data_IF_183385389204
#
_entry.id   IF_183385389204
#
_cell.length_a   1.000
_cell.length_b   1.000
_cell.length_c   1.000
_cell.angle_alpha   90.00
_cell.angle_beta   90.00
_cell.angle_gamma   90.00
#
_symmetry.space_group_name_H-M   'P 1'
#
loop_
_entity.id
_entity.type
_entity.pdbx_description
1 polymer ?
#
# COMPACT_ATOMS: atom_id res chain seq x y z
N UNK A 1 -12.19 4.14 3.39
CA UNK A 1 -12.07 2.41 3.32
C UNK A 1 -12.71 1.83 3.14
N UNK A 2 -13.85 1.59 3.09
CA UNK A 2 -14.85 0.66 2.61
C UNK A 2 -14.78 0.34 1.18
N UNK A 3 -14.43 0.64 0.27
CA UNK A 3 -14.21 0.38 -1.39
C UNK A 3 -13.08 -0.19 -0.89
N UNK A 4 -12.59 -0.62 -0.64
CA UNK A 4 -11.08 -1.25 -0.39
C UNK A 4 -11.80 -2.77 0.15
N UNK A 5 -12.15 -2.46 1.30
CA UNK A 5 -12.64 -3.59 2.29
C UNK A 5 -13.83 -4.42 1.16
N UNK A 6 -14.84 -3.71 0.64
CA UNK A 6 -15.76 -4.62 -0.56
C UNK A 6 -15.46 -5.29 -2.03
N UNK A 7 -13.97 -4.75 -1.60
CA UNK A 7 -12.75 -5.62 -2.85
C UNK A 7 -12.30 -6.46 -2.40
N UNK A 8 -11.99 -6.54 -1.22
CA UNK A 8 -11.39 -7.88 0.02
C UNK A 8 -12.31 -9.12 -0.36
N UNK A 9 -14.12 -8.40 0.26
CA UNK A 9 -14.88 -9.45 -0.15
C UNK A 9 -14.88 -10.03 -1.15
N UNK A 10 -15.46 -9.14 -2.28
CA UNK A 10 -15.88 -9.58 -3.43
C UNK A 10 -15.03 -10.43 -4.07
N UNK A 11 -13.48 -10.90 -3.49
CA UNK A 11 -12.43 -11.08 -4.30
C UNK A 11 -12.56 -12.14 -3.35
N UNK A 12 -12.38 -12.41 -2.17
CA UNK A 12 -12.31 -13.42 -0.88
C UNK A 12 -10.69 -12.85 -0.78
N UNK A 13 -10.30 -11.92 -0.83
CA UNK A 13 -8.76 -11.60 -1.26
C UNK A 13 -8.09 -10.40 -0.40
N UNK A 14 -6.93 -10.58 0.85
CA UNK A 14 -6.90 -9.43 1.41
C UNK A 14 -5.35 -9.12 1.13
N UNK A 15 -5.03 -9.49 -0.14
CA UNK A 15 -3.11 -9.46 -0.84
C UNK A 15 -3.82 -7.44 -1.13
N UNK A 16 -2.76 -7.06 -1.21
CA UNK A 16 -1.67 -6.07 -2.24
C UNK A 16 -0.99 -6.33 -3.02
N UNK A 17 -0.88 -6.18 -4.31
CA UNK A 17 0.80 -6.03 -4.94
C UNK A 17 1.30 -4.93 -4.74
N UNK A 18 2.41 -4.79 -4.60
CA UNK A 18 3.36 -4.04 -4.52
C UNK A 18 3.99 -3.76 -5.98
N UNK A 19 3.73 -2.52 -6.63
CA UNK A 19 4.27 -1.95 -7.94
C UNK A 19 5.40 -1.32 -7.36
N UNK A 20 7.08 -2.32 -7.30
CA UNK A 20 7.83 -1.91 -7.07
C UNK A 20 9.33 -2.01 -7.72
N UNK A 21 9.02 -1.83 -9.19
CA UNK A 21 9.58 -2.05 -10.30
C UNK A 21 11.23 -1.96 -10.19
N UNK A 22 12.38 -3.08 -10.71
CA UNK A 22 13.65 -2.81 -10.73
C UNK A 22 13.51 -3.00 -12.24
N UNK A 23 14.76 -2.33 -13.33
CA UNK A 23 15.02 -2.63 -14.54
C UNK A 23 15.41 -4.38 -14.24
N UNK A 24 15.90 -5.20 -13.01
CA UNK A 24 16.18 -6.20 -12.88
C UNK A 24 15.25 -7.04 -12.84
N UNK A 25 13.53 -6.86 -12.55
CA UNK A 25 13.13 -7.60 -12.60
C UNK A 25 12.17 -8.10 -13.77
N UNK A 26 12.34 -7.07 -14.93
CA UNK A 26 11.64 -6.94 -16.00
C UNK A 26 12.35 -7.71 -17.05
N UNK A 27 11.55 -8.50 -17.92
CA UNK A 27 11.85 -9.64 -18.47
C UNK A 27 12.71 -8.74 -19.91
N UNK A 28 13.56 -8.94 -20.29
CA UNK A 28 14.36 -8.48 -21.48
C UNK A 28 14.01 -8.14 -22.91
N UNK A 29 12.67 -9.02 -23.47
CA UNK A 29 12.07 -8.61 -24.36
C UNK A 29 11.37 -7.49 -24.23
N UNK A 30 10.51 -6.78 -22.91
CA UNK A 30 9.95 -5.65 -22.26
C UNK A 30 10.72 -4.56 -21.96
N UNK A 31 12.46 -4.72 -21.58
CA UNK A 31 12.92 -3.62 -21.78
C UNK A 31 13.59 -3.52 -23.04
N UNK A 32 13.81 -4.51 -23.87
CA UNK A 32 14.72 -4.61 -25.41
C UNK A 32 13.68 -3.27 -25.97
N UNK A 33 12.61 -3.51 -25.93
CA UNK A 33 11.36 -2.80 -26.98
C UNK A 33 11.02 -1.25 -26.04
N UNK A 34 11.28 -1.14 -24.87
CA UNK A 34 11.15 -0.07 -24.28
C UNK A 34 12.18 1.00 -25.05
N UNK A 35 14.07 0.24 -24.78
CA UNK A 35 14.95 1.07 -25.21
C UNK A 35 14.56 1.32 -26.57
N UNK A 36 14.78 0.15 -27.41
CA UNK A 36 14.41 0.53 -29.31
C UNK A 36 13.89 2.18 -29.53
N UNK A 37 12.53 1.91 -28.11
CA UNK A 37 11.48 3.27 -28.76
C UNK A 37 12.26 4.40 -28.05
N UNK A 38 12.95 4.29 -26.45
CA UNK A 38 13.36 5.98 -26.22
C UNK A 38 14.61 5.66 -25.23
N UNK A 39 15.48 4.53 -26.15
CA UNK A 39 17.04 4.19 -26.09
C UNK A 39 17.17 4.06 -24.41
N UNK A 40 18.57 3.73 -23.94
CA UNK A 40 18.76 3.58 -22.89
C UNK A 40 19.11 4.88 -22.08
N UNK A 41 17.64 5.41 -21.61
CA UNK A 41 17.63 6.58 -20.84
C UNK A 41 16.56 6.36 -19.60
N UNK A 42 16.35 7.67 -18.71
CA UNK A 42 15.59 7.40 -17.26
C UNK A 42 14.02 7.14 -18.25
N UNK A 43 13.54 7.92 -19.56
CA UNK A 43 12.46 7.64 -19.85
C UNK A 43 12.28 6.20 -20.91
N UNK A 44 13.58 5.75 -21.25
CA UNK A 44 13.12 3.93 -21.87
C UNK A 44 13.17 3.33 -20.45
N UNK A 45 13.83 2.98 -19.25
CA UNK A 45 13.65 2.41 -18.26
C UNK A 45 12.20 2.87 -17.70
N UNK A 46 11.07 4.22 -17.60
CA UNK A 46 10.52 4.23 -17.25
C UNK A 46 8.97 3.73 -18.09
N UNK A 47 9.58 3.97 -19.43
CA UNK A 47 8.55 3.17 -20.00
C UNK A 47 8.14 1.60 -20.10
N UNK A 48 10.02 1.18 -19.90
CA UNK A 48 9.46 -0.26 -19.51
C UNK A 48 9.31 -0.86 -18.05
N UNK A 49 8.95 0.22 -16.91
CA UNK A 49 8.12 0.40 -15.65
C UNK A 49 6.47 0.44 -15.76
N UNK A 50 6.37 1.01 -17.08
CA UNK A 50 4.69 1.19 -17.06
C UNK A 50 4.38 0.24 -17.91
N UNK A 51 5.14 -0.77 -19.14
CA UNK A 51 4.21 -1.68 -19.47
C UNK A 51 4.34 -2.96 -18.56
N UNK A 52 5.20 -3.33 -18.01
CA UNK A 52 5.79 -4.16 -16.80
C UNK A 52 4.33 -3.82 -16.28
N UNK A 53 4.04 -3.01 -15.48
CA UNK A 53 3.19 -2.81 -14.39
C UNK A 53 1.72 -3.09 -14.86
N UNK A 54 1.32 -2.44 -15.61
CA UNK A 54 0.36 -2.71 -16.58
C UNK A 54 0.16 -4.02 -17.03
N UNK A 55 0.52 -5.27 -17.62
CA UNK A 55 0.33 -6.76 -17.59
C UNK A 55 0.64 -7.61 -16.40
N UNK A 56 1.45 -6.81 -15.01
CA UNK A 56 0.90 -7.25 -13.65
C UNK A 56 -0.19 -7.00 -13.46
N UNK A 57 -0.71 -5.81 -13.57
CA UNK A 57 -2.40 -5.42 -13.38
C UNK A 57 -2.78 -6.17 -13.98
N UNK A 58 -3.44 -6.10 -15.29
CA UNK A 58 -4.16 -7.37 -16.32
C UNK A 58 -4.14 -8.59 -15.84
N UNK A 59 -2.95 -8.83 -15.53
CA UNK A 59 -3.38 -10.52 -14.95
C UNK A 59 -3.49 -10.28 -13.64
N UNK A 60 -3.73 -9.41 -12.46
CA UNK A 60 -4.26 -9.60 -11.22
C UNK A 60 -5.36 -8.30 -10.70
N UNK A 61 -6.32 -7.95 -11.85
CA UNK A 61 -7.35 -6.85 -11.21
C UNK A 61 -8.57 -7.56 -11.07
N UNK A 62 -8.55 -9.08 -11.67
CA UNK A 62 -9.85 -9.83 -11.19
C UNK A 62 -9.68 -10.22 -10.43
N UNK A 63 -8.36 -10.89 -9.49
CA UNK A 63 -8.20 -11.73 -7.90
C UNK A 63 -7.83 -10.77 -7.18
N UNK A 64 -7.21 -9.86 -7.22
CA UNK A 64 -6.84 -8.78 -6.13
C UNK A 64 -7.17 -7.20 -6.20
N UNK A 65 -7.66 -7.33 -4.76
CA UNK A 65 -8.21 -5.77 -4.64
C UNK A 65 -7.67 -4.53 -4.97
N UNK A 66 -6.14 -4.98 -4.39
CA UNK A 66 -5.56 -3.10 -4.09
C UNK A 66 -4.02 -3.10 -5.42
N UNK A 67 -3.05 -2.49 -5.55
CA UNK A 67 -1.84 -2.25 -5.76
C UNK A 67 -1.56 -0.97 -4.77
N UNK A 68 0.41 -1.50 -4.73
CA UNK A 68 0.49 -0.35 -3.64
C UNK A 68 1.88 0.07 -5.03
N UNK A 69 1.87 0.94 -5.57
CA UNK A 69 3.16 1.67 -5.68
C UNK A 69 4.09 2.01 -5.34
N UNK A 70 4.98 1.96 -4.93
CA UNK A 70 6.59 2.72 -3.85
C UNK A 70 7.07 4.06 -4.50
N UNK A 71 6.86 5.43 -4.25
CA UNK A 71 7.21 6.32 -4.87
C UNK A 71 8.48 6.36 -5.24
N UNK A 72 9.80 5.55 -4.47
CA UNK A 72 11.26 5.60 -4.33
C UNK A 72 11.48 5.16 -5.55
N UNK A 73 10.74 4.35 -6.16
CA UNK A 73 11.60 3.46 -7.05
C UNK A 73 10.47 4.33 -8.54
N UNK A 74 10.18 5.03 -8.46
CA UNK A 74 9.80 6.02 -9.87
C UNK A 74 10.37 7.18 -9.46
N UNK A 75 10.65 7.66 -8.10
CA UNK A 75 11.45 9.10 -8.26
C UNK A 75 12.60 9.14 -8.86
N UNK A 76 13.28 7.85 -8.34
CA UNK A 76 14.58 7.52 -9.01
C UNK A 76 14.67 7.41 -10.44
N UNK A 77 13.54 7.74 -10.90
CA UNK A 77 13.34 8.04 -12.66
C UNK A 77 13.93 9.26 -12.72
N UNK A 78 13.58 10.36 -12.37
CA UNK A 78 13.18 11.62 -12.66
C UNK A 78 11.44 11.68 -12.42
N UNK A 79 11.67 13.16 -13.42
CA UNK A 79 10.16 13.30 -14.20
C UNK A 79 9.58 12.10 -15.09
N UNK A 80 10.39 11.63 -15.67
CA UNK A 80 10.07 10.15 -16.60
C UNK A 80 9.29 9.57 -15.70
N UNK A 81 10.09 9.19 -13.87
CA UNK A 81 9.34 8.17 -13.38
C UNK A 81 7.87 8.69 -12.65
N UNK A 82 7.83 10.07 -12.25
CA UNK A 82 7.02 10.49 -11.73
C UNK A 82 5.29 10.13 -12.44
N UNK A 83 5.89 11.20 -14.05
CA UNK A 83 4.86 10.60 -15.13
C UNK A 83 4.44 9.13 -15.17
N UNK A 84 5.27 7.99 -15.04
CA UNK A 84 4.97 6.82 -14.90
C UNK A 84 4.25 6.05 -14.07
N UNK A 85 4.36 7.02 -12.80
CA UNK A 85 3.62 6.51 -10.85
C UNK A 85 1.95 7.12 -11.58
N UNK A 86 2.19 8.35 -12.60
CA UNK A 86 0.58 8.56 -12.33
C UNK A 86 -0.37 7.98 -13.66
N UNK A 87 0.74 7.72 -14.60
CA UNK A 87 0.21 6.54 -15.52
C UNK A 87 -0.35 5.20 -14.34
N UNK A 88 0.83 4.99 -14.11
CA UNK A 88 0.47 3.28 -13.71
C UNK A 88 -0.76 3.49 -12.45
N UNK A 89 -1.08 4.72 -11.95
CA UNK A 89 -2.56 4.83 -10.88
C UNK A 89 -3.51 5.02 -11.75
N UNK A 90 -3.72 5.81 -12.62
CA UNK A 90 -4.70 6.18 -13.88
C UNK A 90 -4.86 4.58 -14.24
N UNK A 91 -3.52 3.77 -15.10
CA UNK A 91 -4.41 2.72 -15.47
C UNK A 91 -5.01 1.25 -14.38
N UNK A 92 -4.73 1.56 -12.90
CA UNK A 92 -4.53 0.51 -12.14
C UNK A 92 -6.41 0.74 -11.74
N UNK A 93 -6.66 2.03 -11.73
CA UNK A 93 -7.95 2.65 -11.92
C UNK A 93 -8.88 2.29 -12.84
N UNK A 94 -8.26 2.49 -14.17
CA UNK A 94 -8.90 2.19 -15.20
C UNK A 94 -9.48 0.51 -14.96
N UNK A 95 -8.50 -0.31 -14.32
CA UNK A 95 -9.11 -1.50 -13.80
C UNK A 95 -9.69 -1.89 -12.65
N UNK A 96 -10.11 -0.92 -12.34
CA UNK A 96 -11.29 -0.88 -10.80
C UNK A 96 -10.44 -1.38 -9.61
N UNK A 97 -8.96 -1.10 -10.08
CA UNK A 97 -8.40 -1.54 -8.51
C UNK A 97 -8.38 -0.24 -7.55
N UNK A 98 -8.55 -0.73 -6.21
CA UNK A 98 -7.37 0.23 -5.50
C UNK A 98 -6.49 0.80 -5.67
N UNK A 99 -6.17 1.39 -5.05
CA UNK A 99 -4.57 2.29 -5.42
C UNK A 99 -3.99 2.98 -3.96
N UNK A 100 -3.08 2.40 -3.16
CA UNK A 100 -2.42 2.72 -2.10
C UNK A 100 -0.91 3.34 -2.61
N UNK A 101 -1.12 4.73 -2.88
CA UNK A 101 0.79 5.23 -2.80
C UNK A 101 1.16 5.02 -1.76
N UNK A 102 1.91 4.47 -1.93
CA UNK A 102 3.05 4.35 -0.41
C UNK A 102 4.69 5.56 -0.58
N UNK A 103 3.83 6.37 -0.12
CA UNK A 103 5.03 7.52 -0.38
C UNK A 103 5.53 8.21 0.58
N UNK A 104 5.14 7.44 1.84
CA UNK A 104 5.47 7.87 3.55
C UNK A 104 6.08 9.28 3.81
N UNK A 105 4.67 10.26 3.28
CA UNK A 105 5.19 11.35 3.15
C UNK A 105 5.28 12.21 4.86
N UNK A 106 5.84 13.01 5.13
CA UNK A 106 6.15 13.71 6.48
C UNK A 106 6.26 15.47 5.95
N UNK A 107 5.16 16.30 6.61
CA UNK A 107 6.19 17.53 6.64
C UNK A 107 4.76 18.69 7.73
N UNK A 108 4.97 19.62 7.38
CA UNK A 108 3.58 20.10 8.60
C UNK A 108 3.23 21.59 7.83
N UNK A 109 2.04 21.79 8.08
CA UNK A 109 1.24 22.94 7.42
C UNK A 109 0.96 23.23 5.97
N UNK A 110 1.65 24.15 5.24
CA UNK A 110 1.43 24.24 3.49
C UNK A 110 2.40 23.17 3.03
N UNK A 111 3.54 22.64 3.42
CA UNK A 111 3.99 21.57 2.76
C UNK A 111 3.31 20.27 2.77
N UNK A 112 2.70 20.11 3.98
CA UNK A 112 1.69 18.93 3.95
C UNK A 112 0.45 18.69 3.20
N UNK A 113 -0.35 20.44 3.45
CA UNK A 113 -1.66 20.60 2.40
C UNK A 113 -0.61 20.00 0.89
N UNK A 114 0.09 20.51 0.60
CA UNK A 114 0.83 20.19 -1.00
C UNK A 114 1.03 18.72 -1.06
N UNK A 115 1.86 18.08 -0.53
CA UNK A 115 1.55 16.78 -0.61
C UNK A 115 0.53 16.28 -0.36
N UNK A 116 -0.82 16.03 0.29
CA UNK A 116 -1.94 15.75 0.62
C UNK A 116 -2.83 16.07 -0.91
N UNK A 117 -2.53 17.68 -1.44
CA UNK A 117 -3.10 17.66 -2.63
C UNK A 117 -3.00 16.51 -3.60
N UNK A 118 -1.21 16.65 -3.95
CA UNK A 118 -0.71 16.04 -5.17
C UNK A 118 -1.13 14.36 -4.73
N UNK A 119 -1.18 13.93 -3.70
CA UNK A 119 -1.43 12.05 -3.65
C UNK A 119 -2.76 11.96 -3.73
N UNK A 120 -3.74 13.14 -2.79
CA UNK A 120 -5.16 12.49 -2.21
C UNK A 120 -6.11 12.98 -2.84
N UNK A 121 -5.84 14.39 -3.27
CA UNK A 121 -6.69 15.59 -3.16
C UNK A 121 -6.78 16.38 -5.28
N UNK A 122 -7.03 17.76 -4.84
CA UNK A 122 -6.87 18.19 -6.30
C UNK A 122 -5.94 19.73 -6.28
N UNK A 123 -5.73 20.36 -7.33
CA UNK A 123 -4.69 21.61 -7.53
C UNK A 123 -5.99 22.48 -8.10
N UNK A 124 -6.04 23.53 -7.72
CA UNK A 124 -6.67 24.57 -8.21
C UNK A 124 -5.81 25.11 -9.47
N UNK A 125 -5.96 25.16 -10.79
CA UNK A 125 -5.32 25.99 -11.82
C UNK A 125 -6.55 26.92 -12.88
N UNK A 126 -6.26 27.97 -12.25
CA UNK A 126 -6.89 29.12 -13.25
C UNK A 126 -9.01 28.52 -12.85
N UNK A 127 -9.52 27.75 -11.98
CA UNK A 127 -10.81 28.05 -11.63
C UNK A 127 -10.97 26.64 -12.00
N UNK A 128 -9.83 25.92 -12.61
CA UNK A 128 -10.28 23.88 -12.87
C UNK A 128 -9.85 23.47 -11.77
N UNK A 129 -9.81 22.84 -11.27
CA UNK A 129 -9.44 21.20 -10.36
C UNK A 129 -8.87 20.14 -11.14
N UNK A 130 -7.50 20.08 -11.07
CA UNK A 130 -6.88 18.61 -11.90
C UNK A 130 -6.74 17.70 -10.39
N UNK A 131 -6.67 16.93 -11.05
CA UNK A 131 -6.02 15.70 -10.09
C UNK A 131 -4.44 15.53 -10.41
N UNK A 132 -3.46 15.39 -9.53
CA UNK A 132 -2.20 14.83 -10.15
C UNK A 132 -1.71 14.04 -9.91
N UNK A 133 -1.69 13.02 -8.85
CA UNK A 133 -1.38 11.47 -9.12
C UNK A 133 -2.61 10.74 -8.38
N UNK A 134 -3.76 11.10 -7.78
CA UNK A 134 -4.54 10.75 -7.78
C UNK A 134 -5.08 9.04 -7.09
N UNK A 135 -4.16 8.48 -5.88
CA UNK A 135 -4.18 7.89 -4.99
C UNK A 135 -5.77 7.71 -4.09
N UNK A 136 -6.02 6.90 -3.80
CA UNK A 136 -6.85 5.98 -2.70
C UNK A 136 -6.74 6.03 -1.40
N UNK A 137 -5.62 5.76 -1.36
CA UNK A 137 -4.89 6.21 -0.07
C UNK A 137 -3.24 6.44 -0.25
N UNK A 138 -2.75 7.25 1.32
CA UNK A 138 -1.36 7.44 0.99
C UNK A 138 -0.62 7.12 2.24
N UNK A 139 0.35 6.51 2.45
CA UNK A 139 0.80 5.62 3.25
C UNK A 139 2.06 7.39 4.05
N UNK A 140 1.78 7.37 5.38
CA UNK A 140 2.35 8.77 5.59
C UNK A 140 3.04 8.66 7.24
N UNK A 141 4.08 10.04 7.46
CA UNK A 141 4.74 9.48 9.04
C UNK A 141 4.24 10.45 9.86
N UNK A 142 3.95 9.59 10.83
CA UNK A 142 2.87 10.58 12.13
C UNK A 142 3.65 10.79 13.18
N UNK A 143 4.88 11.39 12.90
CA UNK A 143 6.72 11.27 13.41
C UNK A 143 6.28 13.30 13.88
N UNK A 144 5.60 13.71 13.67
CA UNK A 144 5.27 15.36 13.63
C UNK A 144 4.48 15.51 14.13
N UNK A 145 3.45 14.72 14.59
CA UNK A 145 2.43 14.40 15.12
C UNK A 145 1.05 15.27 14.49
N UNK A 146 -0.32 15.85 14.69
CA UNK A 146 -1.60 15.91 14.54
C UNK A 146 -1.23 17.18 13.17
N UNK A 147 0.15 18.21 13.30
CA UNK A 147 0.02 19.01 12.02
C UNK A 147 0.43 18.97 11.30
N UNK A 148 1.76 17.45 11.23
CA UNK A 148 1.35 16.73 9.41
C UNK A 148 0.04 15.64 9.27
N UNK A 149 -0.66 15.15 10.12
CA UNK A 149 -1.48 14.65 10.00
C UNK A 149 -3.28 15.62 9.06
N UNK A 150 -3.21 16.60 10.09
CA UNK A 150 -4.90 17.94 9.85
C UNK A 150 -5.25 17.52 8.15
N UNK A 151 -3.63 18.09 7.49
CA UNK A 151 -3.90 18.51 5.94
C UNK A 151 -4.74 17.29 5.24
N UNK A 152 -4.26 16.43 5.67
CA UNK A 152 -4.90 14.50 5.41
C UNK A 152 -6.32 14.41 5.48
N UNK A 153 -6.20 15.12 6.82
CA UNK A 153 -8.10 14.62 7.10
C UNK A 153 -8.60 15.61 6.89
N UNK A 154 -9.03 16.25 6.97
CA UNK A 154 -9.14 17.57 5.99
C UNK A 154 -10.07 16.91 4.53
N UNK A 155 -9.15 16.15 3.78
CA UNK A 155 -9.53 15.80 2.34
C UNK A 155 -10.27 14.22 2.68
N UNK A 156 -9.70 13.37 3.90
CA UNK A 156 -10.47 12.32 3.64
C UNK A 156 -12.14 12.57 4.69
N UNK A 157 -12.31 13.57 4.79
CA UNK A 157 -13.82 14.31 5.37
C UNK A 157 -14.40 14.05 4.46
N UNK A 158 -13.83 15.23 3.41
CA UNK A 158 -14.83 15.55 1.79
C UNK A 158 -14.92 14.51 1.12
N UNK A 159 -13.94 12.95 1.00
CA UNK A 159 -14.22 11.80 0.34
C UNK A 159 -13.80 10.74 1.36
N UNK A 160 -14.63 10.10 0.94
CA UNK A 160 -15.17 8.81 1.80
C UNK A 160 -14.22 8.00 1.40
N UNK A 161 -13.86 7.86 -0.28
CA UNK A 161 -13.21 6.94 -0.97
C UNK A 161 -11.15 7.66 -0.48
N UNK A 162 -11.40 8.31 -0.11
CA UNK A 162 -9.91 8.09 0.71
C UNK A 162 -9.45 7.49 2.00
N UNK A 163 -8.02 7.47 1.89
CA UNK A 163 -7.63 7.05 3.15
C UNK A 163 -6.39 7.34 3.33
N UNK A 164 -5.47 6.75 4.74
CA UNK A 164 -3.78 7.35 4.92
C UNK A 164 -3.68 5.91 5.72
N UNK A 165 -2.65 5.83 5.64
CA UNK A 165 -1.66 4.58 6.61
C UNK A 165 -0.49 4.99 6.90
N UNK A 166 -0.52 5.41 8.60
CA UNK A 166 0.49 5.87 9.13
C UNK A 166 1.71 4.86 9.65
N UNK A 167 2.59 5.54 9.26
CA UNK A 167 3.64 4.39 9.85
C UNK A 167 3.76 4.29 11.62
N UNK A 168 3.46 2.81 12.14
CA UNK A 168 3.32 2.48 13.15
C UNK A 168 4.44 1.85 13.77
N UNK A 169 4.13 0.49 13.47
CA UNK A 169 5.31 -0.60 14.12
C UNK A 169 5.99 -1.40 12.65
N UNK A 170 7.24 -1.05 11.93
CA UNK A 170 7.53 -1.56 10.51
C UNK A 170 8.18 -2.46 10.72
N UNK A 171 8.66 -3.45 9.79
CA UNK A 171 9.13 -4.01 9.34
C UNK A 171 10.77 -4.59 9.37
N UNK A 172 11.19 -3.41 9.36
CA UNK A 172 12.96 -3.24 8.95
C UNK A 172 13.38 -4.08 10.71
N UNK A 173 14.83 -4.34 10.48
CA UNK A 173 15.28 -5.11 11.54
C UNK A 173 15.85 -4.21 13.34
N UNK A 174 15.63 -2.80 12.52
CA UNK A 174 16.49 -1.92 13.19
C UNK A 174 15.00 -0.46 13.64
N UNK A 175 13.88 -1.07 13.60
CA UNK A 175 12.45 -0.50 14.14
C UNK A 175 12.83 -0.68 15.68
N UNK A 176 13.04 -1.47 16.57
CA UNK A 176 13.69 -1.57 18.10
C UNK A 176 14.27 -0.17 18.41
N UNK A 177 15.20 0.41 17.71
CA UNK A 177 15.68 1.49 17.59
C UNK A 177 15.21 2.63 19.00
N UNK A 178 14.21 2.63 18.04
CA UNK A 178 12.84 3.99 17.87
C UNK A 178 11.94 3.44 18.68
N UNK A 179 11.23 2.52 17.91
CA UNK A 179 9.38 2.25 18.10
C UNK A 179 8.96 1.57 19.48
N UNK A 180 9.89 0.47 19.62
CA UNK A 180 10.08 -0.60 20.90
C UNK A 180 10.59 0.37 22.12
N UNK A 181 11.21 1.66 21.73
CA UNK A 181 11.38 2.08 23.15
C UNK A 181 10.18 2.98 23.94
N UNK A 182 10.42 2.47 25.01
CA UNK A 182 9.68 2.91 26.46
C UNK A 182 9.41 3.57 26.77
N UNK A 183 8.31 4.78 26.98
CA UNK A 183 8.46 6.04 27.61
C UNK A 183 7.60 6.00 28.58
N UNK A 184 7.87 6.84 29.73
CA UNK A 184 7.34 7.32 31.38
C UNK A 184 6.50 6.93 31.21
N UNK A 185 5.75 5.70 32.08
CA UNK A 185 4.85 5.21 32.15
C UNK A 185 4.27 3.74 31.62
N UNK A 186 5.59 3.15 30.77
CA UNK A 186 5.24 1.96 30.45
C UNK A 186 5.08 1.70 29.21
N UNK A 187 4.43 2.36 28.36
CA UNK A 187 4.36 2.41 26.88
C UNK A 187 5.04 2.37 25.78
N UNK A 188 4.90 2.20 24.98
CA UNK A 188 6.00 2.05 23.98
C UNK A 188 5.92 2.88 22.72
N UNK A 189 6.64 3.17 21.87
CA UNK A 189 6.49 4.53 20.66
C UNK A 189 5.11 4.05 19.89
N UNK A 190 5.37 3.37 19.61
CA UNK A 190 4.56 2.21 18.43
C UNK A 190 3.22 2.35 19.06
N UNK A 191 2.56 1.85 20.22
CA UNK A 191 1.73 1.92 20.78
C UNK A 191 1.09 2.81 21.29
N UNK A 192 2.03 4.11 21.50
CA UNK A 192 1.26 5.84 21.15
C UNK A 192 1.00 6.12 19.86
N UNK A 193 1.82 5.68 18.97
CA UNK A 193 1.53 5.67 17.54
C UNK A 193 0.53 4.96 17.20
N UNK A 194 0.05 4.29 17.47
CA UNK A 194 -1.17 3.06 16.93
C UNK A 194 -2.42 4.10 18.37
N UNK A 195 -2.14 4.21 19.21
CA UNK A 195 -3.29 5.97 19.55
C UNK A 195 -3.72 6.66 18.97
N UNK A 196 -2.36 6.89 18.67
CA UNK A 196 -2.91 8.36 17.80
C UNK A 196 -3.76 8.49 16.42
N UNK A 197 -3.40 7.02 15.74
CA UNK A 197 -4.14 6.50 14.33
C UNK A 197 -5.36 6.49 14.78
N UNK A 198 -5.90 5.46 16.64
CA UNK A 198 -7.43 5.59 16.42
C UNK A 198 -8.42 6.84 17.06
N UNK A 199 -7.63 7.52 17.54
CA UNK A 199 -7.68 9.08 17.93
C UNK A 199 -7.51 10.39 16.47
N UNK A 200 -7.11 10.08 15.88
CA UNK A 200 -6.96 10.57 14.23
C UNK A 200 -8.82 10.15 13.68
N UNK A 201 -8.56 8.63 13.64
CA UNK A 201 -9.63 8.36 12.73
C UNK A 201 -10.93 7.85 13.54
N UNK A 202 -11.16 8.59 14.87
CA UNK A 202 -12.41 9.16 15.32
C UNK A 202 -12.78 10.09 14.61
N UNK A 203 -12.38 11.30 14.31
CA UNK A 203 -12.49 12.35 13.60
C UNK A 203 -13.23 12.59 12.59
N UNK A 204 -13.42 11.05 11.90
CA UNK A 204 -13.83 10.59 10.23
C UNK A 204 -14.81 9.67 10.76
N UNK A 205 -15.82 9.85 10.25
CA UNK A 205 -16.98 8.73 10.21
C UNK A 205 -16.48 7.58 10.00
N UNK A 206 -16.82 6.68 10.82
CA UNK A 206 -16.47 4.91 10.57
C UNK A 206 -17.35 4.28 9.07
N UNK A 207 -16.72 3.58 8.27
CA UNK A 207 -17.48 3.08 7.76
C UNK A 207 -18.29 2.24 7.64
N UNK A 208 -18.97 1.36 7.15
CA UNK A 208 -20.05 0.14 7.25
C UNK A 208 -19.58 -1.02 7.62
N UNK A 209 -18.32 -1.41 7.77
CA UNK A 209 -17.37 -2.57 8.47
C UNK A 209 -17.24 -1.81 9.74
N UNK A 210 -17.10 -0.57 10.28
CA UNK A 210 -16.62 -0.35 11.55
C UNK A 210 -14.89 0.18 11.64
N UNK A 211 -14.88 0.34 10.46
CA UNK A 211 -13.22 0.90 10.00
C UNK A 211 -13.43 2.27 9.91
N UNK A 212 -12.10 2.99 9.92
CA UNK A 212 -11.67 4.53 9.52
C UNK A 212 -10.77 4.57 8.58
N UNK A 213 -10.82 5.56 7.96
CA UNK A 213 -10.11 6.00 7.06
C UNK A 213 -8.68 6.31 7.51
N UNK A 214 -8.58 6.44 8.38
CA UNK A 214 -6.49 6.26 9.14
C UNK A 214 -6.45 5.21 9.58
N UNK A 215 -5.57 4.77 8.74
CA UNK A 215 -4.93 3.12 8.92
C UNK A 215 -3.92 3.08 9.78
N UNK A 216 -2.64 1.94 9.91
CA UNK A 216 -2.03 1.67 10.12
C UNK A 216 -1.26 1.22 9.74
N UNK A 217 0.40 1.51 9.36
CA UNK A 217 1.46 0.17 9.06
C UNK A 217 2.13 -0.60 9.82
N UNK A 218 1.45 -2.05 9.94
CA UNK A 218 2.12 -2.73 10.94
C UNK A 218 2.66 -3.71 10.34
N UNK A 219 3.54 -4.48 10.60
CA UNK A 219 5.04 -4.94 9.74
C UNK A 219 4.43 -6.61 10.24
N UNK A 220 4.95 -7.58 9.18
CA UNK A 220 4.42 -8.71 9.31
C UNK A 220 5.16 -9.58 10.36
N UNK A 221 6.79 -8.82 10.70
CA UNK A 221 7.82 -9.60 11.35
C UNK A 221 7.95 -9.65 12.84
N UNK A 222 6.39 -9.10 13.69
CA UNK A 222 5.89 -9.16 15.01
C UNK A 222 5.24 -9.72 15.08
N UNK A 223 4.41 -10.90 15.57
CA UNK A 223 3.26 -11.03 15.33
C UNK A 223 2.70 -11.27 16.40
N UNK A 224 3.19 -11.06 17.48
CA UNK A 224 2.94 -11.00 19.13
C UNK A 224 2.16 -9.52 19.23
N UNK A 225 3.00 -8.28 18.45
CA UNK A 225 3.13 -6.88 19.21
C UNK A 225 1.53 -6.20 17.63
N UNK A 226 1.44 -7.02 16.62
CA UNK A 226 0.27 -7.27 15.53
C UNK A 226 -0.79 -7.51 15.91
N UNK A 227 -0.71 -8.71 17.09
CA UNK A 227 -1.81 -9.13 18.03
C UNK A 227 -2.42 -7.86 18.89
N UNK A 228 -1.72 -7.60 19.89
CA UNK A 228 -1.44 -6.46 20.88
C UNK A 228 -2.43 -5.11 20.13
N UNK A 229 -1.60 -4.63 19.04
CA UNK A 229 -2.22 -3.52 18.46
C UNK A 229 -3.44 -3.64 17.97
N UNK A 230 -3.75 -5.07 17.28
CA UNK A 230 -5.15 -5.69 16.76
C UNK A 230 -6.08 -5.29 17.12
N UNK A 231 -5.96 -5.63 19.00
CA UNK A 231 -6.55 -5.41 20.40
C UNK A 231 -7.18 -4.15 20.39
N UNK A 232 -6.02 -3.68 20.63
CA UNK A 232 -6.15 -2.17 21.07
C UNK A 232 -6.60 -1.07 20.02
N UNK A 233 -6.57 -1.32 18.63
CA UNK A 233 -6.98 -0.55 17.48
C UNK A 233 -8.21 -0.82 17.00
N UNK A 234 -9.11 -1.05 17.50
CA UNK A 234 -10.42 -1.84 16.68
C UNK A 234 -10.80 -1.55 15.36
N UNK A 235 -10.50 -0.04 15.30
CA UNK A 235 -11.15 0.33 14.50
C UNK A 235 -10.29 1.09 13.21
N UNK A 236 -8.80 0.89 13.72
CA UNK A 236 -7.79 0.88 12.33
C UNK A 236 -7.51 0.22 11.74
N UNK A 237 -7.46 0.54 10.21
CA UNK A 237 -7.23 -0.61 9.28
C UNK A 237 -5.79 -0.43 8.95
N UNK A 238 -5.33 -2.22 9.16
CA UNK A 238 -3.84 -2.49 9.09
C UNK A 238 -3.12 -2.61 7.45
N UNK A 239 -2.69 -1.67 7.33
CA UNK A 239 -1.28 -2.33 6.12
C UNK A 239 -0.19 -3.05 6.44
N UNK A 240 -0.54 -4.27 6.48
CA UNK A 240 0.74 -5.46 6.61
C UNK A 240 1.97 -5.44 5.62
N UNK A 241 3.09 -5.00 5.83
CA UNK A 241 4.08 -4.92 4.86
C UNK A 241 4.95 -6.31 5.56
N UNK A 242 5.69 -6.86 4.52
CA UNK A 242 6.83 -7.98 5.08
C UNK A 242 6.25 -9.74 4.98
N UNK A 243 5.40 -9.90 4.62
CA UNK A 243 5.07 -11.26 3.78
C UNK A 243 6.01 -11.41 2.70
N UNK A 244 6.31 -13.31 3.15
CA UNK A 244 7.54 -13.65 2.15
C UNK A 244 9.01 -13.00 2.45
N UNK A 245 9.40 -12.08 1.78
CA UNK A 245 10.80 -11.99 1.12
C UNK A 245 11.43 -11.25 2.53
N UNK A 246 10.62 -10.75 3.87
CA UNK A 246 10.98 -9.99 4.78
C UNK A 246 10.64 -11.33 5.61
N UNK A 247 10.40 -12.56 5.50
CA UNK A 247 10.40 -13.47 6.46
C UNK A 247 8.91 -14.01 7.38
N UNK A 248 8.11 -12.89 7.41
CA UNK A 248 6.55 -13.04 8.01
C UNK A 248 5.86 -14.43 6.61
N UNK A 249 5.43 -14.77 7.11
CA UNK A 249 3.99 -16.08 6.96
C UNK A 249 2.94 -15.53 6.80
N UNK A 250 2.04 -16.79 6.45
CA UNK A 250 0.52 -16.45 6.64
C UNK A 250 -0.26 -16.50 8.06
N UNK A 251 0.48 -17.60 9.14
CA UNK A 251 -0.01 -17.53 10.57
C UNK A 251 0.85 -15.94 11.28
N UNK A 252 1.94 -15.98 10.59
CA UNK A 252 2.30 -14.67 11.32
C UNK A 252 1.87 -13.13 11.45
N UNK A 253 0.71 -13.03 10.07
CA UNK A 253 -0.05 -12.36 9.58
C UNK A 253 -1.63 -11.84 10.26
N UNK A 254 -1.87 -13.33 11.03
CA UNK A 254 -3.35 -13.64 11.37
C UNK A 254 -3.84 -12.83 12.38
N UNK A 255 -2.77 -12.32 13.23
CA UNK A 255 -3.15 -11.50 14.29
C UNK A 255 -3.76 -10.27 14.20
N UNK A 256 -3.27 -9.82 12.76
CA UNK A 256 -3.79 -8.53 12.02
C UNK A 256 -5.14 -8.63 11.78
N UNK A 257 -5.89 -9.74 11.85
CA UNK A 257 -7.34 -9.61 11.26
C UNK A 257 -8.08 -9.72 12.96
N UNK A 258 -9.67 -9.13 12.24
CA UNK A 258 -10.55 -9.50 13.12
C UNK A 258 -11.11 -10.46 13.21
N UNK A 259 -12.07 -10.63 14.23
CA UNK A 259 -12.91 -12.24 14.06
C UNK A 259 -14.04 -12.56 12.64
N UNK A 260 -13.77 -10.98 11.87
CA UNK A 260 -14.63 -11.44 10.32
C UNK A 260 -13.75 -12.02 9.61
N UNK A 261 -12.49 -11.67 9.77
CA UNK A 261 -11.52 -11.85 8.58
C UNK A 261 -11.09 -10.97 8.00
N UNK A 262 -11.29 -9.64 8.67
CA UNK A 262 -11.36 -8.13 8.03
C UNK A 262 -10.01 -7.49 8.92
N UNK A 263 -10.25 -6.38 8.71
CA UNK A 263 -9.60 -5.24 9.51
C UNK A 263 -7.50 -5.65 8.80
N UNK A 264 -7.38 -5.91 8.02
CA UNK A 264 -5.77 -6.28 7.53
C UNK A 264 -6.05 -6.05 6.06
N UNK A 265 -4.71 -5.26 5.50
CA UNK A 265 -4.07 -5.90 3.94
C UNK A 265 -3.02 -6.45 3.65
N UNK A 266 -2.97 -6.96 3.23
CA UNK A 266 -1.28 -7.52 2.86
C UNK A 266 -0.66 -7.71 1.96
N UNK A 267 0.76 -7.01 2.26
CA UNK A 267 1.42 -6.66 1.04
C UNK A 267 2.97 -7.56 0.59
N UNK A 268 2.47 -7.82 -0.82
CA UNK A 268 3.85 -8.32 -1.30
C UNK A 268 3.98 -7.92 -2.58
N UNK A 269 5.35 -7.98 -2.64
CA UNK A 269 6.08 -7.02 -3.80
C UNK A 269 6.78 -7.59 -4.75
N UNK A 270 8.31 -8.21 -4.30
CA UNK A 270 9.26 -8.60 -4.79
C UNK A 270 8.74 -10.06 -5.32
N UNK A 271 8.39 -10.92 -4.36
CA UNK A 271 7.57 -12.41 -4.16
C UNK A 271 6.64 -12.46 -5.85
N UNK A 272 5.74 -11.78 -5.41
CA UNK A 272 4.95 -11.91 -7.00
C UNK A 272 5.65 -10.82 -8.43
N UNK A 273 6.04 -10.02 -8.31
CA UNK A 273 6.98 -9.19 -9.40
C UNK A 273 7.82 -10.16 -9.86
N UNK A 274 8.93 -10.86 -9.32
CA UNK A 274 9.97 -11.64 -9.63
C UNK A 274 8.97 -13.57 -9.69
N UNK A 275 7.92 -13.29 -9.82
CA UNK A 275 7.38 -14.86 -9.06
C UNK A 275 8.07 -15.95 -10.58
N UNK A 276 8.26 -15.37 -11.86
CA UNK A 276 8.62 -15.78 -12.93
C UNK A 276 10.43 -16.05 -12.59
N UNK A 277 11.43 -15.66 -12.18
CA UNK A 277 12.26 -16.27 -11.71
C UNK A 277 12.71 -17.40 -11.00
N UNK A 278 11.58 -17.05 -9.75
CA UNK A 278 12.03 -18.10 -8.85
C UNK A 278 11.11 -19.54 -9.34
N UNK A 279 10.62 -19.46 -10.24
CA UNK A 279 9.54 -20.78 -10.90
C UNK A 279 10.48 -21.03 -11.92
N UNK A 280 11.45 -19.91 -12.62
CA UNK A 280 12.47 -20.45 -13.60
C UNK A 280 11.16 -20.50 -14.86
N UNK A 281 10.25 -19.68 -15.09
CA UNK A 281 9.70 -19.64 -16.20
C UNK A 281 10.29 -18.70 -17.08
N UNK A 282 9.78 -19.09 -18.43
CA UNK A 282 10.65 -17.85 -19.74
C UNK A 282 9.45 -16.38 -18.85
N UNK A 283 10.69 -14.92 -19.42
CA UNK A 283 10.46 -13.72 -19.29
C UNK A 283 8.91 -13.57 -19.85
N UNK A 284 8.51 -13.73 -20.59
CA UNK A 284 7.04 -14.36 -21.47
C UNK A 284 6.27 -14.17 -20.70
N UNK A 285 6.09 -15.25 -19.68
CA UNK A 285 5.48 -15.54 -18.89
C UNK A 285 5.34 -15.19 -17.97
N UNK A 286 5.81 -14.20 -17.56
CA UNK A 286 5.96 -13.10 -16.21
C UNK A 286 4.71 -13.06 -15.27
N UNK A 287 3.76 -12.08 -16.29
CA UNK A 287 2.31 -11.84 -15.80
C UNK A 287 1.88 -13.00 -15.01
N UNK A 288 1.64 -13.99 -15.77
CA UNK A 288 1.11 -15.86 -15.57
C UNK A 288 1.95 -16.30 -14.30
N UNK A 289 2.87 -16.48 -14.15
CA UNK A 289 3.58 -16.58 -12.54
C UNK A 289 3.47 -15.57 -11.52
N UNK A 290 2.76 -13.97 -11.78
CA UNK A 290 2.61 -13.25 -11.18
C UNK A 290 0.97 -13.62 -10.63
N UNK A 291 0.39 -13.94 -11.62
CA UNK A 291 -1.06 -14.33 -11.13
C UNK A 291 -1.14 -15.57 -9.73
N UNK A 292 -0.20 -16.52 -10.52
CA UNK A 292 -0.11 -17.60 -9.86
C UNK A 292 0.42 -17.52 -8.64
N UNK A 293 1.59 -16.54 -8.00
CA UNK A 293 2.03 -16.14 -6.69
C UNK A 293 1.22 -15.67 -6.09
N UNK A 294 -0.17 -14.50 -6.68
CA UNK A 294 -1.24 -14.29 -6.39
C UNK A 294 -1.88 -14.76 -5.24
N UNK A 295 -2.79 -15.43 -6.37
CA UNK A 295 -3.38 -16.47 -6.24
C UNK A 295 -2.87 -17.97 -4.56
N UNK A 296 -1.79 -18.17 -5.04
CA UNK A 296 -0.98 -19.32 -3.85
C UNK A 296 -0.78 -18.28 -2.51
N UNK A 297 -1.07 -16.86 -2.89
CA UNK A 297 -0.54 -15.88 -1.20
C UNK A 297 -1.90 -15.80 -0.64
N UNK A 298 -3.02 -15.54 -1.60
CA UNK A 298 -4.62 -16.19 -1.19
C UNK A 298 -4.77 -17.06 -0.76
N UNK A 299 -4.22 -18.30 -1.11
CA UNK A 299 -4.94 -19.65 -0.59
C UNK A 299 -4.58 -19.17 0.93
N UNK A 300 -2.90 -19.77 1.18
CA UNK A 300 -2.12 -19.60 2.41
C UNK A 300 -2.74 -18.43 3.50
N UNK A 301 -3.27 -17.47 2.90
CA UNK A 301 -3.94 -16.26 4.12
C UNK A 301 -5.08 -16.82 4.47
N UNK A 302 -5.74 -16.98 3.43
CA UNK A 302 -7.20 -17.83 3.54
C UNK A 302 -7.66 -19.56 4.57
N UNK A 303 -6.17 -19.62 4.35
CA UNK A 303 -5.50 -21.05 5.60
C UNK A 303 -5.37 -20.66 6.86
N UNK A 304 -5.30 -19.21 7.29
CA UNK A 304 -4.72 -18.79 8.81
C UNK A 304 -5.15 -17.73 9.59
N UNK A 305 -6.39 -17.00 8.72
CA UNK A 305 -7.29 -15.70 8.92
C UNK A 305 -8.73 -16.57 9.43
N UNK A 306 -9.35 -15.83 10.38
CA UNK A 306 -11.04 -16.43 10.61
C UNK A 306 -11.41 -16.15 9.10
N UNK A 307 -12.77 -16.82 8.87
CA UNK A 307 -13.89 -16.77 7.51
C UNK A 307 -13.98 -15.08 7.87
N UNK A 308 -13.81 -14.57 6.28
CA UNK A 308 -14.02 -13.71 6.11
C UNK A 308 -15.57 -13.37 6.05
N UNK A 309 -16.53 -12.63 6.60
CA UNK A 309 -17.90 -12.69 6.80
C UNK A 309 -17.56 -10.91 6.96
N UNK A 310 -19.78 -10.68 6.32
CA UNK A 310 -19.83 -9.24 6.06
C UNK A 310 -20.49 -9.68 7.56
N UNK A 311 -20.22 -8.33 8.85
CA UNK A 311 -20.91 -7.95 9.68
C UNK A 311 -22.26 -7.57 9.80
#
# INVERSE_FOLDING_TARGET
>A
MEKLIQRILALRNPTVVGLDPKLDYIPEPVKQAAFARHGRTLQGAAAAYLEFNQRIIDAVCDIVPAVKPQCAYYEALGWPGMRCLAETIAYAHARGMYVITDGKRNDIGSTMQAYAAAHLGQVEIDGELCTPFGGDALTVNGYLGSDGIKPLLEILQGDAGKGIFVLCKTSNPSADELQDQVLEGGESIYGLMGDLCERWGRQAALDSYGYSQVGAVVGATWPAQLAELRGRLPHTFFLVPGYGAQGGGAKDVAGAFDQNGLGAIVNSSRAVLTAWKKQGVPGEQFAQAARAEALRMREDLLSAIPPMVQP
#
